data_IF_454694423886
#
_entry.id   IF_454694423886
#
_cell.length_a   1.000
_cell.length_b   1.000
_cell.length_c   1.000
_cell.angle_alpha   90.00
_cell.angle_beta   90.00
_cell.angle_gamma   90.00
#
_symmetry.space_group_name_H-M   'P 1'
#
loop_
_entity.id
_entity.type
_entity.pdbx_description
1 polymer ?
#
# COMPACT_ATOMS: atom_id res chain seq x y z
N UNK A 1 66.09 18.40 -31.28
CA UNK A 1 66.15 19.51 -32.15
C UNK A 1 64.12 19.56 -32.21
N UNK A 2 63.78 20.41 -31.06
CA UNK A 2 61.90 21.13 -30.22
C UNK A 2 60.98 19.66 -31.10
N UNK A 3 60.40 19.72 -29.76
CA UNK A 3 59.70 20.56 -28.40
C UNK A 3 58.51 21.21 -29.32
N UNK A 4 57.16 20.53 -28.42
CA UNK A 4 56.21 21.43 -28.22
C UNK A 4 55.28 20.34 -28.03
N UNK A 5 54.65 20.73 -26.62
CA UNK A 5 53.41 19.94 -26.16
C UNK A 5 52.33 20.82 -25.15
N UNK A 6 51.56 20.41 -25.42
CA UNK A 6 50.17 21.50 -24.27
C UNK A 6 49.28 21.85 -25.19
N UNK A 7 48.35 22.36 -24.72
CA UNK A 7 47.81 22.59 -23.15
C UNK A 7 46.13 21.39 -22.93
N UNK A 8 45.81 21.26 -21.45
CA UNK A 8 44.80 21.00 -20.96
C UNK A 8 43.77 21.10 -20.84
N UNK A 9 42.66 20.78 -20.88
CA UNK A 9 41.31 21.22 -20.52
C UNK A 9 40.76 20.51 -19.32
N UNK A 10 40.73 21.18 -18.64
CA UNK A 10 40.08 21.41 -17.05
C UNK A 10 38.61 22.19 -17.44
N UNK A 11 37.58 21.06 -17.04
CA UNK A 11 36.36 21.56 -17.20
C UNK A 11 35.82 21.84 -15.58
N UNK A 12 36.00 23.52 -15.72
CA UNK A 12 35.44 23.97 -14.17
C UNK A 12 34.15 24.28 -14.09
N UNK A 13 33.51 23.88 -13.19
CA UNK A 13 32.32 24.11 -12.21
C UNK A 13 31.77 25.73 -12.70
N UNK A 14 30.63 25.87 -13.39
CA UNK A 14 30.41 27.42 -13.09
C UNK A 14 29.36 27.70 -12.13
N UNK A 15 29.78 27.95 -11.21
CA UNK A 15 29.18 28.97 -10.57
C UNK A 15 28.19 30.11 -11.06
N UNK A 16 27.06 29.92 -10.42
CA UNK A 16 26.03 31.62 -10.96
C UNK A 16 25.74 32.45 -9.60
N UNK A 17 25.94 33.40 -9.67
CA UNK A 17 26.33 34.24 -7.99
C UNK A 17 24.35 34.68 -7.73
N UNK A 18 24.04 34.75 -6.58
CA UNK A 18 23.96 35.64 -5.62
C UNK A 18 22.34 36.10 -5.97
N UNK A 19 21.60 36.42 -4.81
CA UNK A 19 20.91 37.43 -4.20
C UNK A 19 21.04 37.42 -2.63
N UNK A 20 20.60 37.80 -1.56
CA UNK A 20 21.40 38.08 0.01
C UNK A 20 20.31 38.32 0.88
N UNK A 21 20.27 38.11 1.94
CA UNK A 21 19.44 38.91 2.78
C UNK A 21 20.69 38.17 4.16
N UNK A 22 21.56 39.62 4.78
CA UNK A 22 22.37 39.66 5.68
C UNK A 22 21.32 39.41 7.13
N UNK A 23 22.37 38.74 7.83
CA UNK A 23 21.60 38.78 9.07
C UNK A 23 22.80 39.90 10.13
N UNK A 24 21.98 40.85 10.86
CA UNK A 24 23.21 41.92 11.71
C UNK A 24 22.65 41.41 12.92
N UNK A 25 23.49 41.20 13.80
CA UNK A 25 23.68 40.82 15.18
C UNK A 25 23.73 42.46 15.96
N UNK A 26 23.24 42.80 16.86
CA UNK A 26 23.70 43.96 17.37
C UNK A 26 22.96 44.12 19.07
N UNK A 27 24.15 43.99 19.83
CA UNK A 27 24.81 44.40 21.43
C UNK A 27 23.60 44.92 22.15
N UNK A 28 23.80 44.15 23.26
CA UNK A 28 23.03 44.20 24.51
C UNK A 28 24.12 45.53 25.23
N UNK A 29 23.10 46.41 25.71
CA UNK A 29 23.64 48.00 26.39
C UNK A 29 22.67 48.22 27.13
N UNK A 30 23.17 48.21 28.50
CA UNK A 30 22.45 48.64 29.72
C UNK A 30 22.43 49.77 29.94
N UNK A 31 21.25 50.58 30.49
CA UNK A 31 20.89 51.99 30.98
C UNK A 31 19.73 52.09 32.04
N UNK A 32 19.83 52.56 33.33
CA UNK A 32 19.03 52.90 34.18
C UNK A 32 19.06 54.52 34.26
N UNK A 33 18.47 55.15 35.15
CA UNK A 33 17.13 55.10 35.35
C UNK A 33 16.23 56.44 35.36
N UNK A 34 15.51 56.25 35.07
CA UNK A 34 14.62 58.13 35.52
C UNK A 34 13.24 58.09 36.05
N UNK A 35 12.53 59.05 37.13
CA UNK A 35 12.08 58.79 37.68
C UNK A 35 9.92 59.19 37.51
N UNK A 36 9.43 58.41 38.42
CA UNK A 36 7.73 58.72 38.58
C UNK A 36 7.30 60.11 37.93
N UNK A 37 6.23 60.25 37.50
CA UNK A 37 5.07 59.86 38.94
C UNK A 37 3.76 59.16 37.77
N UNK A 38 2.89 58.20 38.66
CA UNK A 38 1.53 58.34 39.42
C UNK A 38 0.74 58.94 38.33
N UNK A 39 0.25 57.72 36.98
CA UNK A 39 -1.44 57.61 37.19
C UNK A 39 -2.15 56.02 37.50
N UNK A 40 -2.56 55.92 38.10
CA UNK A 40 -3.33 54.76 38.59
C UNK A 40 -4.43 54.09 37.77
N UNK A 41 -3.80 52.95 37.24
CA UNK A 41 -4.36 51.92 36.24
C UNK A 41 -5.50 51.34 37.13
N UNK A 42 -6.81 51.05 36.21
CA UNK A 42 -7.70 50.18 36.72
C UNK A 42 -7.45 48.97 36.88
N UNK A 43 -7.43 48.10 38.22
CA UNK A 43 -7.82 46.86 37.90
C UNK A 43 -8.64 45.80 37.33
N UNK A 44 -7.96 44.86 36.15
CA UNK A 44 -8.68 43.86 34.86
C UNK A 44 -9.70 43.67 35.80
N UNK A 45 -11.17 43.78 35.91
CA UNK A 45 -12.14 43.14 36.38
C UNK A 45 -12.04 41.15 35.66
N UNK A 46 -12.33 40.55 36.95
CA UNK A 46 -12.08 38.97 36.64
C UNK A 46 -13.30 38.74 35.53
N UNK A 47 -12.60 37.84 34.07
CA UNK A 47 -13.92 37.73 32.85
C UNK A 47 -14.11 36.81 33.91
N UNK A 48 -15.50 36.28 34.31
CA UNK A 48 -16.59 35.44 34.33
C UNK A 48 -16.30 34.91 33.61
N UNK A 49 -16.44 33.45 34.19
CA UNK A 49 -15.90 32.39 33.40
C UNK A 49 -17.41 31.67 32.91
N UNK A 50 -17.26 31.73 31.34
CA UNK A 50 -18.55 31.43 30.56
C UNK A 50 -19.04 29.73 30.16
N UNK A 51 -19.55 29.22 30.85
CA UNK A 51 -19.48 27.58 30.27
C UNK A 51 -18.87 27.28 29.39
N UNK A 52 -18.20 26.88 28.49
CA UNK A 52 -18.03 26.42 27.74
C UNK A 52 -19.59 25.14 26.73
N UNK A 53 -20.02 26.03 25.92
CA UNK A 53 -21.40 25.77 25.32
C UNK A 53 -21.32 23.75 25.20
N UNK A 54 -22.41 23.43 25.56
CA UNK A 54 -22.38 21.40 25.52
C UNK A 54 -22.27 21.00 24.05
N UNK A 55 -21.09 20.58 23.37
CA UNK A 55 -20.31 20.45 22.43
C UNK A 55 -21.83 19.32 21.65
N UNK A 56 -22.67 19.30 20.85
CA UNK A 56 -24.00 18.48 20.17
C UNK A 56 -23.09 17.22 20.13
N UNK A 57 -24.06 16.36 20.75
CA UNK A 57 -23.43 14.60 20.52
C UNK A 57 -23.23 14.49 19.47
N UNK A 58 -21.88 13.56 19.44
CA UNK A 58 -21.19 13.29 18.42
C UNK A 58 -21.77 12.01 17.81
N UNK A 59 -22.83 12.26 16.47
CA UNK A 59 -23.53 10.57 16.19
C UNK A 59 -22.28 9.89 16.01
N UNK A 60 -22.40 8.86 16.65
CA UNK A 60 -22.03 7.44 16.65
C UNK A 60 -22.78 6.15 16.36
N UNK A 61 -22.76 5.52 15.72
CA UNK A 61 -22.93 4.12 15.43
C UNK A 61 -22.14 2.53 15.83
N UNK A 62 -22.98 1.49 16.31
CA UNK A 62 -21.65 -0.01 16.83
C UNK A 62 -21.62 -0.79 15.90
N UNK A 63 -21.01 -1.24 15.03
CA UNK A 63 -20.40 -2.40 14.07
C UNK A 63 -19.47 -2.94 14.56
N UNK A 64 -19.88 -4.40 14.53
CA UNK A 64 -18.73 -5.47 15.06
C UNK A 64 -18.47 -5.22 16.70
N UNK A 65 -19.19 -4.64 17.14
CA UNK A 65 -19.06 -4.08 19.04
C UNK A 65 -17.73 -3.31 18.74
N UNK A 66 -17.41 -2.16 17.64
CA UNK A 66 -17.09 -0.94 17.40
C UNK A 66 -17.71 0.26 17.36
N UNK A 67 -17.16 1.16 18.49
CA UNK A 67 -18.22 2.63 18.02
C UNK A 67 -17.80 3.38 16.85
N UNK A 68 -18.11 3.38 15.45
CA UNK A 68 -17.63 4.38 14.77
C UNK A 68 -18.18 5.04 14.61
N UNK A 69 -17.65 6.51 15.21
CA UNK A 69 -17.45 7.99 15.48
C UNK A 69 -17.67 8.96 13.70
N UNK A 70 -18.71 10.00 13.85
CA UNK A 70 -18.83 10.73 12.52
C UNK A 70 -19.21 9.53 11.28
N UNK A 71 -20.19 8.75 11.85
CA UNK A 71 -20.84 7.47 10.44
C UNK A 71 -21.20 8.10 9.44
N UNK A 72 -21.61 9.18 9.25
CA UNK A 72 -22.40 9.81 8.08
C UNK A 72 -21.38 10.50 7.39
N UNK A 73 -20.28 10.98 7.90
CA UNK A 73 -19.16 11.44 6.99
C UNK A 73 -18.66 10.72 5.94
N UNK A 74 -18.39 11.71 4.93
CA UNK A 74 -18.36 10.64 3.16
C UNK A 74 -16.90 10.93 2.85
N UNK A 75 -15.99 9.51 2.65
CA UNK A 75 -14.66 8.97 2.26
C UNK A 75 -14.63 9.37 0.97
N UNK A 76 -15.79 8.92 0.22
CA UNK A 76 -15.37 8.67 -1.38
C UNK A 76 -16.92 9.51 -1.80
N UNK A 77 -16.88 10.74 -2.23
CA UNK A 77 -17.89 11.56 -3.08
C UNK A 77 -18.80 10.78 -3.85
N UNK A 78 -18.04 10.26 -4.65
CA UNK A 78 -18.69 9.31 -5.75
C UNK A 78 -18.35 7.81 -5.68
N UNK A 79 -18.88 6.86 -5.60
CA UNK A 79 -18.51 5.67 -5.32
C UNK A 79 -18.68 4.60 -6.78
N UNK A 80 -18.62 5.31 -8.29
CA UNK A 80 -19.29 4.82 -9.43
C UNK A 80 -20.30 5.54 -9.97
N UNK A 81 -20.34 5.32 -11.52
CA UNK A 81 -21.75 6.06 -12.09
C UNK A 81 -23.02 5.26 -11.40
N UNK A 82 -23.83 6.13 -10.89
CA UNK A 82 -25.29 6.54 -10.40
C UNK A 82 -25.26 5.74 -8.88
N UNK A 83 -24.01 5.83 -7.99
CA UNK A 83 -23.68 5.76 -7.07
C UNK A 83 -23.66 6.59 -5.77
N UNK A 84 -24.49 6.54 -5.02
CA UNK A 84 -24.38 7.59 -3.72
C UNK A 84 -22.75 7.39 -3.71
N UNK A 85 -22.25 8.32 -2.82
CA UNK A 85 -21.01 8.47 -2.18
C UNK A 85 -20.95 7.65 -0.56
N UNK A 86 -19.94 6.93 -0.94
CA UNK A 86 -19.87 6.07 0.16
C UNK A 86 -19.30 6.43 1.35
N UNK A 87 -19.91 6.45 3.03
CA UNK A 87 -19.78 7.54 4.45
C UNK A 87 -18.58 6.43 4.98
N UNK A 88 -18.10 6.80 5.75
CA UNK A 88 -17.26 6.12 7.20
C UNK A 88 -18.58 4.86 7.77
N UNK A 89 -19.16 5.08 7.87
CA UNK A 89 -20.52 3.67 8.31
C UNK A 89 -20.61 2.91 6.80
N UNK A 90 -20.70 2.88 5.97
CA UNK A 90 -20.76 2.49 4.59
C UNK A 90 -19.41 1.88 4.34
N UNK A 91 -18.39 1.99 4.64
CA UNK A 91 -16.98 1.57 4.72
C UNK A 91 -17.44 0.60 5.95
N UNK A 92 -17.28 0.83 6.75
CA UNK A 92 -17.26 0.02 7.80
C UNK A 92 -17.89 -1.42 7.74
N UNK A 93 -19.29 -1.03 6.98
CA UNK A 93 -20.50 -2.11 7.03
C UNK A 93 -19.77 -2.98 5.84
N UNK A 94 -19.76 -2.47 5.06
CA UNK A 94 -18.60 -3.27 3.79
C UNK A 94 -17.60 -4.33 4.13
N UNK A 95 -16.58 -3.62 4.99
CA UNK A 95 -15.39 -4.76 5.65
C UNK A 95 -16.18 -5.74 7.09
N UNK A 96 -17.14 -5.50 7.66
CA UNK A 96 -18.13 -6.58 8.51
C UNK A 96 -18.52 -7.23 7.83
N UNK A 97 -19.00 -7.11 6.19
CA UNK A 97 -19.90 -8.11 5.67
C UNK A 97 -18.81 -8.99 4.61
N UNK A 98 -17.71 -8.17 4.41
CA UNK A 98 -16.68 -8.84 3.25
C UNK A 98 -15.54 -9.70 4.51
N UNK A 99 -15.63 -9.62 5.80
CA UNK A 99 -14.65 -10.10 6.39
C UNK A 99 -14.60 -11.84 6.87
N UNK A 100 -16.16 -12.36 6.43
CA UNK A 100 -15.75 -14.04 6.27
C UNK A 100 -14.69 -14.54 4.78
N UNK A 101 -14.65 -13.87 3.95
CA UNK A 101 -14.08 -13.66 2.85
C UNK A 101 -12.62 -13.41 3.09
N UNK A 102 -12.46 -11.97 3.11
CA UNK A 102 -11.29 -11.30 3.25
C UNK A 102 -10.05 -11.70 4.20
N UNK A 103 -10.75 -12.17 5.56
CA UNK A 103 -10.00 -12.52 6.43
C UNK A 103 -9.63 -14.41 5.96
N UNK A 104 -9.83 -15.13 5.11
CA UNK A 104 -9.33 -16.50 4.64
C UNK A 104 -7.59 -16.10 4.45
N UNK A 105 -7.88 -14.89 3.40
CA UNK A 105 -6.23 -14.34 3.30
C UNK A 105 -5.02 -13.49 4.23
N UNK A 106 -6.26 -12.40 4.80
CA UNK A 106 -6.00 -11.03 5.55
C UNK A 106 -5.63 -11.72 6.77
N UNK A 107 -6.03 -12.71 7.54
CA UNK A 107 -6.34 -13.00 9.13
C UNK A 107 -4.74 -12.90 9.76
N UNK A 108 -4.30 -12.70 10.54
CA UNK A 108 -2.91 -13.35 11.19
C UNK A 108 -1.88 -13.09 10.44
N UNK A 109 -1.89 -11.76 10.19
CA UNK A 109 -0.61 -11.61 8.81
C UNK A 109 -0.36 -10.44 9.50
N UNK A 110 0.60 -9.54 9.43
CA UNK A 110 1.67 -8.14 9.63
C UNK A 110 1.15 -7.65 8.44
N UNK A 111 0.86 -6.16 8.43
CA UNK A 111 0.18 -5.35 7.86
C UNK A 111 0.40 -4.01 7.68
N UNK A 112 0.23 -3.67 6.43
CA UNK A 112 0.21 -1.75 6.43
C UNK A 112 -0.91 -1.24 6.21
N UNK A 113 -1.81 -0.03 6.74
CA UNK A 113 -2.74 0.76 6.47
C UNK A 113 -2.47 1.90 5.74
N UNK A 114 -3.33 2.02 4.68
CA UNK A 114 -3.84 3.25 4.16
C UNK A 114 -4.87 3.73 4.65
N UNK A 115 -4.64 4.98 5.42
CA UNK A 115 -5.53 5.62 6.00
C UNK A 115 -6.05 7.27 5.25
N UNK A 116 -7.04 7.33 5.50
CA UNK A 116 -8.01 8.67 4.54
C UNK A 116 -8.50 9.23 6.03
N UNK A 117 -7.97 10.16 7.37
CA UNK A 117 -8.29 10.75 7.95
C UNK A 117 -9.50 11.58 7.57
N UNK A 118 -9.36 12.20 6.57
CA UNK A 118 -10.04 13.29 6.10
C UNK A 118 -10.47 13.46 4.96
N UNK A 119 -10.65 11.94 4.26
CA UNK A 119 -11.62 11.53 3.34
C UNK A 119 -10.39 11.48 1.69
N UNK A 120 -10.85 11.74 0.99
CA UNK A 120 -10.29 11.49 -0.35
C UNK A 120 -9.27 12.69 -0.75
N UNK A 121 -9.82 13.88 -0.22
CA UNK A 121 -9.41 15.10 -0.54
C UNK A 121 -8.26 15.44 0.20
N UNK A 122 -7.84 14.84 1.98
CA UNK A 122 -6.95 14.96 2.24
C UNK A 122 -5.35 14.12 2.25
N UNK A 123 -5.19 14.20 3.24
CA UNK A 123 -4.01 13.55 3.24
C UNK A 123 -4.24 11.83 3.49
N UNK A 124 -3.03 11.12 2.65
CA UNK A 124 -2.81 9.61 2.41
C UNK A 124 -1.43 9.41 3.53
N UNK A 125 -2.02 8.80 4.66
CA UNK A 125 -1.28 8.26 5.38
C UNK A 125 -0.90 6.32 5.42
N UNK A 126 0.53 6.13 4.94
CA UNK A 126 0.71 4.82 4.83
C UNK A 126 1.07 4.33 5.82
N UNK A 127 0.47 3.56 6.62
CA UNK A 127 1.10 3.47 8.41
C UNK A 127 1.69 1.65 8.49
N UNK A 128 3.15 1.36 8.92
CA UNK A 128 3.72 0.48 9.06
C UNK A 128 3.26 -0.04 10.16
N UNK A 129 3.96 0.40 11.40
CA UNK A 129 3.94 0.38 12.47
C UNK A 129 2.55 0.83 13.29
N UNK A 130 1.95 0.58 14.58
CA UNK A 130 0.71 0.93 15.68
C UNK A 130 1.64 2.28 15.98
N UNK A 131 0.92 3.05 16.63
CA UNK A 131 0.80 4.14 17.32
C UNK A 131 0.28 3.92 18.65
N UNK A 132 0.79 4.98 19.34
CA UNK A 132 -0.34 5.00 20.34
C UNK A 132 -1.94 5.35 20.17
N UNK A 133 -2.44 5.18 20.64
CA UNK A 133 -4.29 4.69 20.68
C UNK A 133 -4.50 4.63 19.21
N UNK A 134 -3.88 2.97 18.92
CA UNK A 134 -4.29 2.02 18.39
C UNK A 134 -5.91 1.52 18.96
N UNK A 135 -6.82 0.88 18.32
CA UNK A 135 -8.19 0.16 18.83
C UNK A 135 -7.63 -1.13 19.13
N UNK A 136 -7.41 -2.50 20.51
CA UNK A 136 -7.34 -3.04 20.94
C UNK A 136 -8.07 -4.07 19.79
N UNK A 137 -8.64 -4.07 19.10
CA UNK A 137 -9.38 -4.95 18.48
C UNK A 137 -8.31 -4.76 16.95
N UNK A 138 -7.35 -4.14 17.10
CA UNK A 138 -5.93 -4.34 15.95
C UNK A 138 -5.20 -4.71 16.63
N UNK A 139 -4.83 -5.88 16.78
CA UNK A 139 -3.44 -7.09 17.57
C UNK A 139 -2.49 -6.39 16.93
N UNK A 140 -1.58 -6.52 17.57
CA UNK A 140 -0.06 -5.89 17.69
C UNK A 140 0.99 -7.20 18.04
N UNK A 141 2.19 -7.70 17.50
CA UNK A 141 3.19 -8.71 17.26
C UNK A 141 4.69 -7.71 17.38
N UNK A 142 5.44 -8.28 17.72
CA UNK A 142 7.06 -7.92 17.39
C UNK A 142 7.68 -8.40 16.38
N UNK A 143 8.19 -7.63 15.78
CA UNK A 143 9.12 -7.94 14.61
C UNK A 143 10.37 -7.51 14.94
N UNK A 144 11.59 -8.76 14.56
CA UNK A 144 13.08 -8.18 14.72
C UNK A 144 13.23 -7.48 13.19
N UNK A 145 13.74 -6.36 13.21
CA UNK A 145 13.72 -5.70 11.64
C UNK A 145 14.95 -5.76 11.15
N UNK A 146 15.47 -5.74 10.10
CA UNK A 146 17.25 -6.11 9.98
C UNK A 146 18.43 -5.16 10.24
N UNK A 147 18.11 -4.22 10.81
CA UNK A 147 18.87 -3.76 11.64
C UNK A 147 19.12 -4.35 13.23
N UNK A 148 18.48 -5.27 13.61
CA UNK A 148 18.37 -6.02 14.65
C UNK A 148 17.21 -5.21 15.95
N UNK A 149 16.73 -3.87 15.30
CA UNK A 149 15.76 -3.50 16.43
C UNK A 149 14.15 -4.34 16.45
N UNK A 150 13.60 -4.30 17.57
CA UNK A 150 12.42 -4.50 17.91
C UNK A 150 11.45 -3.91 17.44
N UNK A 151 10.43 -4.12 16.45
CA UNK A 151 9.45 -3.17 15.73
C UNK A 151 8.10 -4.23 16.42
N UNK A 152 6.98 -2.93 16.70
CA UNK A 152 5.92 -3.65 16.69
C UNK A 152 4.86 -3.47 14.93
N UNK A 153 4.23 -4.17 15.21
CA UNK A 153 3.43 -4.34 13.72
C UNK A 153 1.90 -4.67 14.11
N UNK A 154 1.22 -4.42 13.26
CA UNK A 154 -0.64 -4.55 13.39
C UNK A 154 -0.79 -5.76 12.69
N UNK A 155 -2.01 -6.52 13.16
CA UNK A 155 -2.52 -7.54 12.35
C UNK A 155 -4.02 -7.19 12.48
N UNK A 156 -4.73 -8.17 11.58
CA UNK A 156 -6.33 -7.98 12.09
C UNK A 156 -6.69 -9.84 12.03
N UNK A 157 -7.62 -10.48 13.13
CA UNK A 157 -8.08 -11.31 13.55
C UNK A 157 -9.27 -12.02 13.05
N UNK A 158 -9.98 -11.10 12.90
CA UNK A 158 -11.49 -10.86 13.22
C UNK A 158 -11.77 -9.50 12.66
N UNK A 159 -13.16 -9.52 12.68
CA UNK A 159 -14.34 -8.27 11.71
C UNK A 159 -14.15 -7.22 11.89
N UNK A 160 -13.92 -7.59 13.16
CA UNK A 160 -13.94 -6.52 14.95
C UNK A 160 -12.37 -5.28 14.66
N UNK A 161 -11.44 -6.50 14.12
CA UNK A 161 -10.34 -5.74 13.71
C UNK A 161 -10.19 -4.89 12.47
N UNK A 162 -10.74 -5.37 11.37
CA UNK A 162 -11.49 -4.65 9.72
C UNK A 162 -12.12 -3.30 10.62
N UNK A 163 -12.64 -3.28 11.10
CA UNK A 163 -14.00 -2.34 11.72
C UNK A 163 -13.01 -1.34 12.25
N UNK A 164 -12.80 -1.27 13.13
CA UNK A 164 -11.71 -0.92 14.38
C UNK A 164 -10.66 0.23 13.23
N UNK A 165 -10.05 -0.60 12.05
CA UNK A 165 -9.19 0.20 11.43
C UNK A 165 -9.76 0.80 10.90
N UNK A 166 -11.41 0.85 10.30
CA UNK A 166 -12.08 1.65 9.41
C UNK A 166 -12.28 3.14 10.41
N UNK A 167 -12.47 2.87 11.38
CA UNK A 167 -12.70 3.44 12.68
C UNK A 167 -11.74 4.66 12.68
N UNK A 168 -10.37 4.22 12.88
CA UNK A 168 -9.34 5.01 12.45
C UNK A 168 -8.76 5.53 10.80
N UNK A 169 -9.84 5.45 10.12
CA UNK A 169 -9.67 6.35 8.86
C UNK A 169 -8.74 5.31 7.59
N UNK A 170 -8.65 3.81 8.50
CA UNK A 170 -8.17 2.96 7.38
C UNK A 170 -9.33 2.68 6.22
N UNK A 171 -8.46 2.75 5.02
CA UNK A 171 -9.15 2.56 3.65
C UNK A 171 -8.67 1.26 3.16
N UNK A 172 -7.50 1.03 2.82
CA UNK A 172 -6.91 -0.21 2.14
C UNK A 172 -5.80 -0.82 2.83
N UNK A 173 -6.37 -1.95 3.25
CA UNK A 173 -5.57 -3.11 3.96
C UNK A 173 -3.97 -3.50 2.93
N UNK A 174 -2.86 -3.75 3.30
CA UNK A 174 -1.72 -4.48 2.85
C UNK A 174 -1.42 -5.52 3.55
N UNK A 175 -1.01 -6.23 2.85
CA UNK A 175 -1.12 -7.93 3.97
C UNK A 175 0.73 -7.99 3.51
N UNK A 176 1.51 -8.96 5.02
CA UNK A 176 3.12 -9.54 4.04
C UNK A 176 2.43 -11.32 3.66
N UNK A 177 2.89 -11.49 2.90
CA UNK A 177 2.91 -12.90 2.26
C UNK A 177 3.41 -14.25 3.29
N UNK A 178 3.43 -13.89 4.31
CA UNK A 178 3.95 -14.70 5.76
C UNK A 178 2.45 -14.10 6.97
N UNK A 179 2.27 -15.27 7.44
CA UNK A 179 1.57 -14.92 8.63
C UNK A 179 2.63 -15.14 10.00
N UNK A 180 2.00 -14.35 11.26
CA UNK A 180 2.44 -13.95 12.33
C UNK A 180 3.25 -15.43 12.89
N UNK A 181 2.61 -16.82 12.83
CA UNK A 181 2.63 -18.06 14.13
C UNK A 181 4.23 -18.73 12.99
N UNK A 182 4.76 -18.06 11.62
CA UNK A 182 5.86 -18.71 11.06
C UNK A 182 5.96 -17.93 10.29
N UNK A 183 6.61 -16.66 10.69
CA UNK A 183 6.65 -15.56 9.76
C UNK A 183 8.04 -15.75 8.93
N UNK A 184 9.02 -16.31 9.24
CA UNK A 184 9.98 -16.82 8.54
C UNK A 184 9.62 -17.58 7.02
N UNK A 185 8.86 -17.88 6.89
CA UNK A 185 7.89 -19.09 5.82
C UNK A 185 7.19 -18.77 5.33
N UNK A 186 7.19 -17.69 3.97
CA UNK A 186 6.15 -17.05 3.58
C UNK A 186 4.84 -18.34 2.88
N UNK A 187 3.95 -17.94 2.47
CA UNK A 187 2.75 -18.45 1.91
C UNK A 187 1.90 -18.27 0.83
N UNK A 188 2.20 -17.39 0.05
CA UNK A 188 2.13 -16.75 -1.20
C UNK A 188 3.23 -16.36 -1.57
N UNK A 189 3.01 -15.96 -2.93
CA UNK A 189 4.18 -15.25 -4.01
C UNK A 189 3.14 -14.17 -4.68
N UNK A 190 3.47 -13.03 -4.80
CA UNK A 190 3.06 -12.00 -5.74
C UNK A 190 3.62 -11.50 -6.83
N UNK A 191 2.81 -11.45 -7.82
CA UNK A 191 3.50 -10.79 -8.89
C UNK A 191 2.75 -9.71 -9.14
N UNK A 192 3.09 -8.38 -9.01
CA UNK A 192 2.04 -6.92 -9.34
C UNK A 192 2.40 -6.90 -10.69
N UNK A 193 1.55 -6.29 -11.59
CA UNK A 193 1.77 -5.88 -13.11
C UNK A 193 1.20 -4.51 -13.01
N UNK A 194 2.53 -4.09 -13.16
CA UNK A 194 2.38 -2.38 -13.03
C UNK A 194 2.84 -1.66 -14.87
N UNK A 195 1.74 -1.35 -15.54
CA UNK A 195 1.76 -0.72 -16.68
C UNK A 195 2.38 0.65 -16.77
N UNK A 196 3.15 0.57 -17.91
CA UNK A 196 3.24 2.05 -18.21
C UNK A 196 1.96 3.07 -18.09
N UNK A 197 2.32 4.59 -18.12
CA UNK A 197 0.92 5.46 -18.29
C UNK A 197 0.07 5.33 -20.19
N UNK A 198 0.99 4.97 -21.08
CA UNK A 198 0.45 4.83 -22.09
C UNK A 198 0.64 2.81 -22.59
N UNK A 199 0.31 2.14 -21.44
CA UNK A 199 -0.20 0.87 -22.12
C UNK A 199 -1.86 0.94 -21.29
N UNK A 200 -2.81 0.35 -22.13
CA UNK A 200 -4.17 0.11 -21.55
C UNK A 200 -4.44 -1.01 -20.86
N UNK A 201 -5.37 -1.36 -20.53
CA UNK A 201 -5.56 -2.54 -19.50
C UNK A 201 -5.47 -4.10 -20.47
N UNK A 202 -5.70 -4.01 -21.61
CA UNK A 202 -5.45 -4.92 -22.71
C UNK A 202 -4.19 -5.59 -22.80
N UNK A 203 -3.30 -4.74 -22.24
CA UNK A 203 -2.32 -5.32 -22.70
C UNK A 203 -1.71 -5.87 -21.10
N UNK A 204 -2.19 -5.31 -20.08
CA UNK A 204 -1.96 -5.82 -19.00
C UNK A 204 -2.85 -7.16 -18.97
N UNK A 205 -3.78 -7.16 -19.14
CA UNK A 205 -4.74 -8.72 -19.03
C UNK A 205 -4.01 -9.87 -20.04
N UNK A 206 -3.58 -9.54 -21.18
CA UNK A 206 -2.61 -10.06 -21.98
C UNK A 206 -0.83 -10.72 -21.43
N UNK A 207 -0.51 -9.34 -20.32
CA UNK A 207 0.57 -9.83 -19.73
C UNK A 207 0.31 -11.11 -18.60
N UNK A 208 -0.83 -10.79 -17.75
CA UNK A 208 -1.43 -11.24 -17.06
C UNK A 208 -1.93 -13.30 -17.59
N UNK A 209 -2.30 -13.06 -18.56
CA UNK A 209 -2.65 -14.45 -19.32
C UNK A 209 -1.29 -15.27 -19.50
N UNK A 210 -0.39 -14.24 -20.25
CA UNK A 210 1.13 -14.82 -20.68
C UNK A 210 2.04 -15.40 -19.37
N UNK A 211 1.94 -14.59 -18.48
CA UNK A 211 2.99 -15.34 -16.90
C UNK A 211 1.66 -16.21 -16.29
N UNK A 212 0.44 -15.80 -16.47
CA UNK A 212 -0.28 -17.70 -15.98
C UNK A 212 0.28 -18.78 -16.78
N UNK A 213 0.38 -19.18 -18.33
CA UNK A 213 1.08 -20.16 -18.50
C UNK A 213 2.43 -19.84 -18.73
N UNK A 214 3.19 -19.35 -18.56
CA UNK A 214 4.59 -19.39 -17.89
C UNK A 214 4.49 -20.31 -16.46
N UNK A 215 3.57 -19.62 -15.48
CA UNK A 215 3.51 -20.66 -14.44
C UNK A 215 3.00 -22.03 -14.37
N UNK A 216 2.08 -21.85 -15.16
CA UNK A 216 1.72 -23.70 -15.27
C UNK A 216 2.63 -24.34 -15.80
N UNK A 217 3.60 -24.13 -16.81
CA UNK A 217 4.50 -24.61 -17.41
C UNK A 217 5.77 -25.54 -16.26
N UNK A 218 5.74 -24.45 -15.18
CA UNK A 218 6.48 -25.00 -14.21
C UNK A 218 5.62 -25.62 -13.15
N UNK A 219 4.40 -25.66 -13.63
CA UNK A 219 3.37 -26.66 -12.48
C UNK A 219 3.04 -25.68 -11.19
N UNK A 220 2.71 -24.23 -11.44
CA UNK A 220 2.45 -23.38 -10.02
C UNK A 220 1.08 -22.84 -11.18
N UNK A 221 -0.25 -22.96 -10.22
CA UNK A 221 -1.43 -22.64 -10.56
C UNK A 221 -1.51 -21.39 -9.58
N UNK A 222 -1.32 -20.17 -10.33
CA UNK A 222 -1.88 -19.11 -9.66
C UNK A 222 -3.47 -18.35 -10.03
N UNK A 223 -4.01 -17.69 -8.95
CA UNK A 223 -5.19 -16.63 -9.31
C UNK A 223 -5.11 -15.33 -9.42
N UNK A 224 -5.72 -14.81 -10.12
CA UNK A 224 -5.58 -13.84 -10.40
C UNK A 224 -6.30 -12.57 -9.28
N UNK A 225 -5.84 -11.56 -9.84
CA UNK A 225 -6.80 -9.95 -8.65
C UNK A 225 -6.34 -8.93 -9.24
N UNK A 226 -7.61 -8.44 -9.78
CA UNK A 226 -7.72 -6.95 -10.16
C UNK A 226 -7.29 -5.70 -9.36
N UNK A 227 -6.20 -5.23 -9.55
CA UNK A 227 -5.84 -4.47 -8.17
C UNK A 227 -6.70 -3.08 -7.53
N UNK A 228 -7.92 -3.07 -8.34
CA UNK A 228 -8.77 -1.49 -8.16
C UNK A 228 -7.49 -0.65 -8.37
N UNK A 229 -6.40 -0.64 -9.26
CA UNK A 229 -5.46 0.56 -9.72
C UNK A 229 -5.32 0.54 -11.01
N UNK A 230 -4.17 -0.14 -11.56
CA UNK A 230 -3.99 0.35 -13.29
C UNK A 230 -3.89 -1.53 -13.29
N UNK A 231 -3.23 -2.67 -12.37
CA UNK A 231 -2.48 -3.57 -12.50
C UNK A 231 -3.64 -4.44 -12.68
N UNK A 232 -3.13 -5.76 -12.50
CA UNK A 232 -3.21 -7.29 -12.11
C UNK A 232 -2.62 -8.12 -11.50
N UNK A 233 -2.83 -8.51 -10.34
CA UNK A 233 -2.09 -9.37 -9.17
C UNK A 233 -2.30 -10.51 -9.68
N UNK A 234 -0.63 -11.13 -9.50
CA UNK A 234 -0.57 -12.46 -9.59
C UNK A 234 -0.20 -13.50 -8.80
N UNK A 235 -0.87 -13.77 -7.99
CA UNK A 235 -1.10 -14.55 -6.83
C UNK A 235 -0.42 -16.09 -6.19
N UNK A 236 0.07 -17.12 -7.07
CA UNK A 236 0.67 -18.22 -5.58
C UNK A 236 0.51 -18.57 -4.80
N UNK A 237 -0.45 -19.18 -4.25
CA UNK A 237 -0.30 -19.80 -3.01
C UNK A 237 0.86 -21.00 -2.89
N UNK A 238 1.09 -21.38 -1.86
CA UNK A 238 2.60 -21.61 -1.17
C UNK A 238 2.63 -22.57 -0.03
N UNK A 239 3.01 -23.41 0.02
CA UNK A 239 3.46 -24.41 1.56
C UNK A 239 4.71 -23.36 2.22
N UNK A 240 4.35 -23.69 3.51
CA UNK A 240 5.44 -22.67 4.29
C UNK A 240 6.69 -23.26 4.59
N UNK A 241 7.47 -23.87 3.44
CA UNK A 241 8.21 -24.47 3.78
C UNK A 241 9.30 -23.85 3.18
N UNK A 242 9.87 -23.05 2.33
CA UNK A 242 10.84 -22.32 1.67
C UNK A 242 10.88 -20.79 2.61
N UNK A 243 12.33 -20.23 2.50
CA UNK A 243 12.14 -18.84 3.56
C UNK A 243 12.32 -18.21 2.27
N UNK A 244 12.40 -16.62 2.85
CA UNK A 244 12.25 -15.16 2.62
C UNK A 244 13.22 -15.56 1.21
N UNK A 245 14.92 -16.10 1.36
CA UNK A 245 15.68 -15.66 0.46
C UNK A 245 15.41 -16.81 -0.86
N UNK A 246 14.99 -17.84 -0.77
CA UNK A 246 14.46 -18.59 -2.13
C UNK A 246 13.19 -18.37 -2.95
N UNK A 247 12.07 -17.35 -2.30
CA UNK A 247 10.92 -17.01 -2.25
C UNK A 247 11.51 -16.04 -3.36
N UNK A 248 12.07 -14.61 -2.59
CA UNK A 248 12.50 -13.44 -3.48
C UNK A 248 13.62 -13.71 -4.93
N UNK A 249 14.47 -14.70 -4.55
CA UNK A 249 15.06 -15.31 -5.35
C UNK A 249 14.25 -16.01 -6.75
N UNK A 250 13.30 -16.97 -6.63
CA UNK A 250 12.18 -17.19 -7.41
C UNK A 250 11.60 -16.31 -8.17
N UNK A 251 10.99 -15.44 -7.06
CA UNK A 251 10.01 -14.56 -7.90
C UNK A 251 11.03 -13.48 -9.22
N UNK A 252 12.50 -12.86 -8.37
CA UNK A 252 13.03 -12.20 -9.37
C UNK A 252 13.34 -12.69 -10.68
N UNK A 253 13.76 -14.17 -10.65
CA UNK A 253 14.35 -14.89 -11.61
C UNK A 253 13.47 -15.32 -12.40
N UNK A 254 12.48 -15.46 -12.31
CA UNK A 254 10.75 -15.68 -12.89
C UNK A 254 10.36 -14.38 -13.42
N UNK A 255 10.53 -13.46 -13.13
CA UNK A 255 10.50 -12.35 -13.90
C UNK A 255 11.28 -11.68 -14.86
N UNK A 256 12.69 -11.84 -14.23
CA UNK A 256 13.65 -11.94 -15.28
C UNK A 256 13.61 -12.75 -16.48
N UNK A 257 13.36 -13.33 -16.64
CA UNK A 257 13.64 -14.53 -17.43
C UNK A 257 12.21 -14.31 -18.59
N UNK A 258 10.65 -13.86 -17.86
CA UNK A 258 9.97 -12.71 -18.90
C UNK A 258 10.53 -12.01 -19.64
N UNK A 259 11.08 -10.89 -18.87
CA UNK A 259 11.76 -10.08 -19.35
C UNK A 259 13.05 -9.98 -20.42
N UNK A 260 13.62 -11.31 -20.35
CA UNK A 260 14.54 -11.62 -21.35
C UNK A 260 13.81 -12.44 -22.60
N UNK A 261 12.66 -13.10 -22.61
CA UNK A 261 11.65 -13.85 -23.51
C UNK A 261 11.05 -12.91 -23.83
N UNK A 262 10.69 -11.40 -23.36
CA UNK A 262 9.82 -10.17 -24.30
C UNK A 262 10.27 -9.25 -24.13
N UNK A 263 11.51 -8.71 -23.99
CA UNK A 263 11.96 -7.47 -23.62
C UNK A 263 11.17 -6.08 -23.81
N UNK A 264 10.52 -5.86 -25.10
CA UNK A 264 9.69 -5.45 -25.66
C UNK A 264 8.39 -4.92 -24.73
N UNK A 265 8.18 -6.32 -24.11
CA UNK A 265 6.76 -5.78 -23.56
C UNK A 265 7.10 -5.59 -21.79
N UNK A 266 8.20 -6.56 -21.36
CA UNK A 266 8.39 -6.39 -19.82
C UNK A 266 9.18 -5.82 -19.30
N UNK A 267 9.61 -5.75 -18.29
CA UNK A 267 10.56 -4.88 -17.83
C UNK A 267 10.82 -5.63 -16.11
N UNK A 268 12.49 -5.96 -15.44
CA UNK A 268 11.90 -5.86 -14.04
C UNK A 268 12.77 -4.84 -13.36
N UNK A 269 12.95 -3.55 -14.40
CA UNK A 269 14.16 -2.23 -13.99
C UNK A 269 12.84 -1.35 -12.71
N UNK A 270 13.25 -0.91 -11.89
CA UNK A 270 12.98 -0.16 -11.29
C UNK A 270 12.64 1.38 -11.61
N UNK A 271 14.06 1.84 -12.13
CA UNK A 271 13.67 3.04 -13.02
C UNK A 271 12.73 3.48 -13.79
N UNK A 272 11.57 3.91 -13.48
CA UNK A 272 10.27 4.76 -14.21
C UNK A 272 10.62 4.86 -15.33
N UNK A 273 11.92 5.49 -16.14
CA UNK A 273 11.97 5.53 -17.18
C UNK A 273 12.51 4.46 -18.09
N UNK A 274 12.75 3.31 -17.48
CA UNK A 274 13.12 2.01 -18.26
C UNK A 274 12.03 1.57 -18.35
N UNK A 275 10.65 1.95 -18.16
CA UNK A 275 9.13 1.16 -18.48
C UNK A 275 8.44 2.01 -19.48
N UNK A 276 9.01 2.68 -19.64
CA UNK A 276 8.20 3.37 -20.93
C UNK A 276 7.55 2.12 -22.14
N UNK A 277 5.92 2.33 -22.40
CA UNK A 277 6.02 1.50 -23.72
C UNK A 277 5.82 -0.17 -23.07
N UNK A 278 6.21 -0.19 -21.55
CA UNK A 278 6.23 -1.82 -20.98
C UNK A 278 5.73 -2.10 -19.30
N UNK A 279 5.44 -3.11 -19.37
CA UNK A 279 4.98 -3.75 -17.96
C UNK A 279 5.94 -4.10 -17.16
N UNK A 280 6.06 -3.24 -16.05
CA UNK A 280 7.02 -3.62 -15.68
C UNK A 280 6.27 -4.95 -14.20
N UNK A 281 7.04 -5.95 -13.76
CA UNK A 281 6.66 -7.28 -13.42
C UNK A 281 6.97 -6.76 -11.98
N UNK A 282 6.42 -6.76 -10.80
CA UNK A 282 7.16 -5.74 -9.51
C UNK A 282 7.21 -7.70 -8.78
N UNK A 283 8.17 -8.03 -8.50
CA UNK A 283 8.33 -9.11 -7.73
C UNK A 283 8.68 -8.49 -6.40
N UNK A 284 9.30 -7.53 -6.04
CA UNK A 284 9.49 -6.87 -5.32
C UNK A 284 8.20 -7.08 -3.89
N UNK A 285 7.66 -7.12 -3.69
CA UNK A 285 6.17 -7.84 -3.19
C UNK A 285 6.11 -9.34 -2.63
N UNK A 286 7.88 -9.81 -3.28
CA UNK A 286 7.79 -11.13 -2.22
C UNK A 286 9.08 -10.97 -1.40
N UNK A 287 9.59 -10.13 -0.57
CA UNK A 287 10.66 -10.11 0.26
C UNK A 287 9.77 -9.59 1.73
N UNK A 288 11.01 -10.01 2.85
CA UNK A 288 10.07 -10.03 4.28
C UNK A 288 10.10 -8.23 4.24
N UNK A 289 9.09 -7.44 5.03
CA UNK A 289 8.73 -6.84 5.50
C UNK A 289 7.64 -6.37 4.04
N UNK A 290 7.99 -6.71 3.43
CA UNK A 290 6.92 -6.27 1.54
C UNK A 290 5.42 -6.48 1.51
N UNK A 291 4.95 -5.66 1.52
CA UNK A 291 3.03 -5.90 1.25
C UNK A 291 2.47 -5.42 -0.18
N UNK A 292 1.27 -6.38 -0.12
CA UNK A 292 0.63 -5.98 -1.37
C UNK A 292 -1.24 -6.16 -0.85
N UNK A 293 -1.54 -5.14 -1.89
CA UNK A 293 -3.08 -4.90 -1.07
C UNK A 293 -3.54 -6.48 -0.80
N UNK A 294 -4.69 -6.61 0.46
CA UNK A 294 -5.38 -7.55 0.17
C UNK A 294 -6.51 -7.77 -0.34
N UNK A 295 -6.84 -9.22 -1.07
CA UNK A 295 -8.00 -9.68 -1.37
C UNK A 295 -9.53 -8.33 -0.92
N UNK A 296 -10.15 -7.86 -1.47
CA UNK A 296 -11.61 -7.35 -1.01
C UNK A 296 -11.39 -6.25 -0.37
N UNK A 297 -9.67 -5.54 -0.36
CA UNK A 297 -9.60 -4.71 0.33
C UNK A 297 -9.55 -3.15 -0.89
N UNK A 298 -10.87 -2.51 -0.37
CA UNK A 298 -10.95 -0.75 -1.02
C UNK A 298 -9.87 -0.05 -1.11
N UNK A 299 -9.84 0.33 -2.17
CA UNK A 299 -8.66 1.40 -2.71
C UNK A 299 -9.01 3.07 -2.51
N UNK A 300 -8.22 3.47 -2.27
CA UNK A 300 -7.68 5.47 -1.81
C UNK A 300 -7.88 5.94 -3.31
N UNK A 301 -8.96 5.85 -4.47
CA UNK A 301 -9.20 6.13 -5.26
C UNK A 301 -10.47 6.38 -5.69
N UNK A 302 -10.82 7.67 -6.84
CA UNK A 302 -12.26 7.59 -6.94
C UNK A 302 -12.87 6.12 -7.71
N UNK A 303 -14.05 6.51 -7.38
CA UNK A 303 -15.18 5.44 -7.38
C UNK A 303 -15.00 4.15 -6.08
N UNK A 304 -13.81 4.17 -5.29
CA UNK A 304 -14.14 2.90 -4.18
C UNK A 304 -13.93 1.95 -4.89
N UNK A 305 -12.62 1.72 -5.81
CA UNK A 305 -12.52 0.80 -6.77
C UNK A 305 -11.98 -0.88 -5.53
N UNK A 306 -12.43 -1.92 -5.77
CA UNK A 306 -11.96 -3.13 -4.78
C UNK A 306 -10.80 -3.81 -5.53
N UNK A 307 -10.12 -4.27 -4.51
CA UNK A 307 -9.03 -5.27 -5.06
C UNK A 307 -9.49 -6.51 -5.03
N UNK A 308 -10.42 -7.05 -6.21
CA UNK A 308 -11.01 -7.74 -6.47
C UNK A 308 -10.31 -9.23 -7.30
N UNK A 309 -10.42 -10.22 -6.35
CA UNK A 309 -10.18 -11.86 -6.96
C UNK A 309 -11.06 -11.95 -8.22
N UNK A 310 -10.46 -12.36 -8.91
CA UNK A 310 -11.41 -12.98 -10.47
C UNK A 310 -10.70 -14.12 -10.82
N UNK A 311 -11.66 -14.55 -11.34
CA UNK A 311 -11.40 -15.91 -12.21
C UNK A 311 -10.55 -16.14 -13.67
N UNK A 312 -10.16 -16.65 -14.28
CA UNK A 312 -9.20 -16.59 -15.59
C UNK A 312 -9.99 -15.98 -16.77
N UNK A 313 -11.03 -16.98 -16.92
CA UNK A 313 -11.47 -16.74 -18.05
C UNK A 313 -12.47 -15.43 -17.68
N UNK A 314 -12.91 -15.10 -16.78
CA UNK A 314 -13.17 -13.61 -16.48
C UNK A 314 -12.29 -12.30 -16.91
N UNK A 315 -11.41 -12.61 -16.39
CA UNK A 315 -10.06 -11.88 -16.16
C UNK A 315 -10.29 -11.43 -17.95
N UNK A 316 -10.35 -12.45 -18.51
CA UNK A 316 -10.48 -12.29 -20.40
C UNK A 316 -10.97 -11.13 -20.83
N UNK A 317 -12.20 -11.13 -20.51
CA UNK A 317 -13.45 -10.03 -20.77
C UNK A 317 -13.42 -9.11 -19.87
N UNK A 318 -12.75 -9.14 -18.51
CA UNK A 318 -12.92 -7.36 -17.91
C UNK A 318 -11.97 -6.36 -18.80
N UNK A 319 -12.98 -4.92 -19.05
CA UNK A 319 -12.80 -3.76 -19.56
C UNK A 319 -11.97 -3.05 -18.30
N UNK A 320 -11.32 -3.14 -17.12
CA UNK A 320 -10.41 -2.67 -16.19
C UNK A 320 -10.36 -3.11 -15.40
N UNK A 321 -9.35 -2.47 -14.65
CA UNK A 321 -8.34 -3.30 -13.37
C UNK A 321 -9.60 -2.76 -12.15
N UNK A 322 -10.97 -1.65 -12.17
CA UNK A 322 -11.20 -1.33 -11.51
C UNK A 322 -13.05 -1.28 -11.13
N UNK A 323 -13.10 -2.28 -12.30
CA UNK A 323 -14.40 -2.97 -12.33
C UNK A 323 -15.29 -3.21 -11.22
N UNK A 324 -14.86 -3.16 -9.89
CA UNK A 324 -15.44 -3.53 -9.14
C UNK A 324 -15.52 -2.73 -8.14
N UNK A 325 -16.90 -2.43 -8.12
CA UNK A 325 -16.71 -1.56 -6.11
C UNK A 325 -17.03 -2.04 -4.73
N UNK A 326 -17.27 -1.96 -3.63
CA UNK A 326 -17.64 -2.54 -2.84
C UNK A 326 -18.98 -3.50 -2.77
N UNK A 327 -20.38 -2.79 -3.70
CA UNK A 327 -21.38 -4.35 -3.70
C UNK A 327 -21.30 -5.07 -4.81
N UNK A 328 -20.49 -4.99 -5.85
CA UNK A 328 -20.18 -5.99 -6.52
C UNK A 328 -19.12 -7.15 -6.37
N UNK A 329 -17.95 -6.78 -5.81
CA UNK A 329 -17.00 -7.35 -4.87
C UNK A 329 -17.52 -7.96 -3.56
N UNK A 330 -19.14 -7.86 -3.09
CA UNK A 330 -19.10 -8.35 -2.24
C UNK A 330 -20.59 -9.63 -2.70
N UNK A 331 -20.95 -9.29 -3.83
CA UNK A 331 -22.20 -10.44 -4.35
C UNK A 331 -21.16 -11.34 -5.27
N UNK A 332 -19.96 -11.09 -5.41
CA UNK A 332 -18.96 -12.05 -6.38
C UNK A 332 -18.33 -13.29 -5.63
N UNK A 333 -17.48 -12.32 -4.40
CA UNK A 333 -16.78 -12.91 -3.62
C UNK A 333 -15.83 -13.55 -4.40
N UNK A 334 -15.35 -15.32 -4.08
CA UNK A 334 -14.08 -15.59 -4.65
C UNK A 334 -14.71 -16.74 -5.57
N UNK A 335 -15.75 -16.34 -6.07
CA UNK A 335 -16.53 -17.08 -7.80
C UNK A 335 -15.32 -16.99 -8.54
N UNK A 336 -15.04 -18.27 -9.45
CA UNK A 336 -14.14 -18.85 -10.07
C UNK A 336 -12.51 -18.65 -10.02
N UNK A 337 -12.43 -18.98 -8.28
CA UNK A 337 -10.93 -19.18 -7.82
C UNK A 337 -10.90 -20.45 -7.26
N UNK A 338 -10.01 -21.66 -7.85
CA UNK A 338 -9.58 -22.33 -7.37
C UNK A 338 -8.78 -22.54 -6.14
N UNK A 339 -8.72 -22.96 -5.01
CA UNK A 339 -7.62 -23.02 -4.25
C UNK A 339 -6.37 -24.41 -4.50
N UNK A 340 -5.48 -24.27 -4.43
CA UNK A 340 -4.42 -25.31 -4.84
C UNK A 340 -3.56 -25.06 -3.68
N UNK A 341 -3.02 -26.23 -2.81
CA UNK A 341 -1.59 -26.53 -2.47
C UNK A 341 -0.55 -27.05 -3.06
N UNK A 342 0.69 -25.67 -3.00
CA UNK A 342 1.40 -26.10 -4.12
C UNK A 342 2.69 -25.80 -3.56
N UNK A 343 3.65 -26.03 -4.20
CA UNK A 343 4.83 -25.46 -3.14
C UNK A 343 5.86 -25.51 -4.41
N UNK A 344 7.12 -23.91 -3.93
CA UNK A 344 8.55 -24.39 -5.07
C UNK A 344 9.26 -25.70 -4.60
N UNK A 345 9.94 -26.29 -5.47
CA UNK A 345 10.61 -27.80 -5.55
C UNK A 345 11.86 -27.64 -5.99
N UNK A 346 13.14 -28.22 -5.56
CA UNK A 346 14.03 -28.11 -6.45
C UNK A 346 13.81 -28.16 -7.90
N UNK A 347 13.12 -29.37 -8.13
CA UNK A 347 12.67 -29.65 -9.64
C UNK A 347 12.57 -28.26 -10.34
N UNK A 348 11.23 -27.54 -9.95
CA UNK A 348 10.93 -26.08 -10.18
C UNK A 348 12.08 -25.03 -10.21
N UNK A 349 12.76 -24.99 -9.38
CA UNK A 349 14.40 -24.03 -9.44
C UNK A 349 15.29 -24.44 -10.51
N UNK A 350 15.43 -26.03 -10.62
CA UNK A 350 16.54 -26.46 -11.67
C UNK A 350 15.55 -26.13 -13.26
N UNK A 351 14.46 -26.19 -13.48
CA UNK A 351 13.74 -25.90 -14.85
C UNK A 351 13.84 -24.49 -14.63
N UNK A 352 13.29 -23.41 -14.07
CA UNK A 352 13.76 -21.60 -14.11
C UNK A 352 15.33 -21.64 -14.00
N UNK A 353 16.45 -22.46 -13.58
CA UNK A 353 18.13 -21.82 -14.00
C UNK A 353 18.19 -22.43 -15.29
N UNK A 354 17.61 -23.76 -15.73
CA UNK A 354 17.98 -23.94 -17.01
C UNK A 354 17.35 -23.11 -17.71
N UNK A 355 16.50 -22.90 -18.06
CA UNK A 355 15.76 -21.55 -19.12
C UNK A 355 16.24 -19.78 -18.93
N UNK A 356 16.78 -19.56 -18.01
CA UNK A 356 17.54 -18.90 -17.92
C UNK A 356 18.98 -18.32 -18.41
N UNK A 357 19.52 -19.91 -18.29
CA UNK A 357 21.03 -19.81 -18.88
C UNK A 357 21.59 -20.45 -20.44
N UNK A 358 20.06 -20.62 -20.76
CA UNK A 358 19.61 -21.44 -22.31
C UNK A 358 20.11 -23.34 -22.64
#
# INVERSE_FOLDING_TARGET
MQDRPCPAGSLRLVHHPACPFRIAARDIGAARPSANPAGGEPRPRRRRWSPKAAQEPVMTERIEGVTISHPERVIFADAGPGKAGLTKAGLARYYQQIAPLMLEEAADRPLSLLRLPDGMAGERFFQKHPGKGFPKAIRQMRITESDGEDAAYAYVADAAGLVAAVQMGTVEFHIWPARRDRLERPDRLVFDLDPDEGLDFDAVRAAALSLRGRLLDLGLEPWAMLTGGKGVHLVVPLRRSLGWGDLKRFARDFATLCAQDEPDRYTVELAKASRKGRIFIDWLRNERGSTAVAPFSVRARPGAPVAAPVGWDELAGIASARAFGTQAARERGWAGIRRVRQSLTRPIFAALDRALTG
#
